data_IF_482303761920
#
_entry.id   IF_482303761920
#
_cell.length_a   1.000
_cell.length_b   1.000
_cell.length_c   1.000
_cell.angle_alpha   90.00
_cell.angle_beta   90.00
_cell.angle_gamma   90.00
#
_symmetry.space_group_name_H-M   'P 1'
#
loop_
_entity.id
_entity.type
_entity.pdbx_description
1 polymer ?
#
# COMPACT_ATOMS: atom_id res chain seq x y z
N UNK A 1 -24.65 -0.67 34.75
CA UNK A 1 -25.15 -0.02 33.13
C UNK A 1 -23.50 -0.52 32.22
N UNK A 2 -23.61 -1.35 31.18
CA UNK A 2 -22.52 -1.77 30.22
C UNK A 2 -22.32 0.15 29.03
N UNK A 3 -21.13 0.36 29.95
CA UNK A 3 -20.56 1.76 29.25
C UNK A 3 -19.85 1.32 27.85
N UNK A 4 -19.34 -0.05 27.45
CA UNK A 4 -19.13 -0.47 26.21
C UNK A 4 -19.88 -0.34 25.08
N UNK A 5 -20.66 -0.08 24.92
CA UNK A 5 -21.83 0.23 23.88
C UNK A 5 -22.71 1.85 23.73
N UNK A 6 -22.28 2.65 24.00
CA UNK A 6 -22.43 3.75 23.74
C UNK A 6 -22.73 4.47 22.27
N UNK A 7 -23.57 5.03 21.48
CA UNK A 7 -23.41 5.09 20.42
C UNK A 7 -22.17 6.18 19.67
N UNK A 8 -22.18 6.88 20.91
CA UNK A 8 -20.96 8.10 20.37
C UNK A 8 -19.32 7.24 20.14
N UNK A 9 -19.05 6.17 21.02
CA UNK A 9 -17.97 5.58 20.93
C UNK A 9 -17.99 5.22 19.51
N UNK A 10 -18.99 4.23 18.79
CA UNK A 10 -18.77 3.82 17.34
C UNK A 10 -19.17 5.51 16.79
N UNK A 11 -19.58 6.11 17.03
CA UNK A 11 -19.40 7.46 16.23
C UNK A 11 -18.01 7.84 15.97
N UNK A 12 -17.32 7.96 16.87
CA UNK A 12 -15.66 8.45 17.39
C UNK A 12 -15.08 7.04 16.32
N UNK A 13 -15.47 6.01 16.96
CA UNK A 13 -14.34 4.86 15.97
C UNK A 13 -14.42 5.30 14.29
N UNK A 14 -15.62 5.29 14.25
CA UNK A 14 -15.92 5.13 12.58
C UNK A 14 -15.40 6.63 12.00
N UNK A 15 -15.46 8.02 13.34
CA UNK A 15 -14.62 9.14 12.35
C UNK A 15 -12.70 8.58 12.34
N UNK A 16 -12.35 8.04 13.57
CA UNK A 16 -11.37 7.99 13.82
C UNK A 16 -10.70 6.48 12.68
N UNK A 17 -11.38 5.84 11.93
CA UNK A 17 -11.44 5.11 10.77
C UNK A 17 -11.24 5.77 9.36
N UNK A 18 -12.16 6.89 9.20
CA UNK A 18 -12.24 7.61 8.03
C UNK A 18 -10.95 8.41 8.21
N UNK A 19 -10.94 9.25 9.23
CA UNK A 19 -9.42 9.75 9.22
C UNK A 19 -8.17 9.27 8.82
N UNK A 20 -7.90 7.89 9.79
CA UNK A 20 -6.81 6.85 9.44
C UNK A 20 -6.82 6.65 7.56
N UNK A 21 -7.82 6.48 6.99
CA UNK A 21 -8.17 6.04 5.59
C UNK A 21 -8.14 7.42 4.69
N UNK A 22 -8.46 8.27 4.86
CA UNK A 22 -8.10 9.28 4.85
C UNK A 22 -6.70 10.22 4.53
N UNK A 23 -5.76 10.27 5.42
CA UNK A 23 -4.63 9.89 6.00
C UNK A 23 -4.22 9.89 5.21
N UNK A 24 -4.14 7.73 4.99
CA UNK A 24 -3.85 7.08 4.25
C UNK A 24 -3.60 7.50 2.82
N UNK A 25 -4.44 7.67 2.50
CA UNK A 25 -4.93 8.21 1.07
C UNK A 25 -3.92 9.17 0.47
N UNK A 26 -3.67 10.30 1.17
CA UNK A 26 -3.07 11.80 1.34
C UNK A 26 -1.53 11.16 0.88
N UNK A 27 -1.05 10.42 1.58
CA UNK A 27 0.02 9.92 1.66
C UNK A 27 0.59 8.90 0.23
N UNK A 28 -0.24 7.78 0.29
CA UNK A 28 -0.20 7.26 -0.91
C UNK A 28 -0.23 8.37 -2.23
N UNK A 29 -1.11 9.12 -1.89
CA UNK A 29 -0.82 10.29 -3.40
C UNK A 29 0.30 10.71 -3.43
N UNK A 30 1.09 11.25 -2.57
CA UNK A 30 2.34 12.44 -2.54
C UNK A 30 3.60 10.92 -2.52
N UNK A 31 3.46 9.79 -2.53
CA UNK A 31 4.21 8.79 -3.07
C UNK A 31 3.93 8.70 -4.47
N UNK A 32 2.76 8.72 -4.76
CA UNK A 32 2.61 8.41 -6.61
C UNK A 32 3.13 10.11 -7.06
N UNK A 33 3.02 10.65 -6.12
CA UNK A 33 3.83 12.36 -6.99
C UNK A 33 5.17 12.14 -7.36
N UNK A 34 5.90 11.74 -6.52
CA UNK A 34 7.29 11.32 -5.90
C UNK A 34 7.69 10.49 -7.38
N UNK A 35 6.94 9.05 -7.35
CA UNK A 35 6.85 8.43 -8.75
C UNK A 35 6.38 8.34 -10.24
N UNK A 36 5.42 9.77 -10.33
CA UNK A 36 5.33 10.04 -11.78
C UNK A 36 5.94 10.10 -13.25
N UNK A 37 7.04 10.64 -12.35
CA UNK A 37 8.21 11.00 -12.98
C UNK A 37 9.29 9.68 -13.83
N UNK A 38 9.11 8.44 -13.31
CA UNK A 38 9.98 7.52 -13.38
C UNK A 38 9.76 6.85 -14.26
N UNK A 39 11.04 6.35 -15.23
CA UNK A 39 10.78 5.56 -16.38
C UNK A 39 11.20 4.50 -16.91
N UNK A 40 10.83 3.61 -14.74
CA UNK A 40 10.91 2.26 -14.94
C UNK A 40 10.68 1.80 -13.74
N UNK A 41 11.23 0.87 -12.94
CA UNK A 41 10.73 0.26 -11.94
C UNK A 41 11.12 1.04 -10.83
N UNK A 42 10.72 1.91 -10.00
CA UNK A 42 10.82 2.45 -8.77
C UNK A 42 10.04 2.31 -7.51
N UNK A 43 10.99 3.20 -6.44
CA UNK A 43 9.92 3.15 -4.94
C UNK A 43 10.15 4.26 -3.81
N UNK A 44 8.81 4.60 -3.47
CA UNK A 44 9.57 5.46 -2.42
C UNK A 44 9.24 5.00 -1.73
N UNK A 45 9.36 5.33 -0.20
CA UNK A 45 8.92 5.39 1.39
C UNK A 45 7.33 5.85 1.62
N UNK A 46 6.66 5.31 1.91
CA UNK A 46 4.73 6.15 2.44
C UNK A 46 5.82 7.37 2.82
N UNK A 47 5.50 8.61 2.97
CA UNK A 47 5.32 10.17 3.81
C UNK A 47 4.05 9.89 4.62
N UNK A 48 4.46 10.30 6.23
CA UNK A 48 5.81 10.75 6.53
C UNK A 48 6.28 8.89 6.63
N UNK A 49 8.00 9.86 6.83
CA UNK A 49 9.11 8.43 6.11
C UNK A 49 8.29 7.71 7.25
N UNK A 50 7.41 6.46 6.36
CA UNK A 50 7.58 5.03 7.46
C UNK A 50 8.63 3.82 6.58
N UNK A 51 9.58 3.15 7.49
CA UNK A 51 10.60 2.50 7.41
C UNK A 51 10.46 1.24 6.92
N UNK A 52 9.00 1.16 6.88
CA UNK A 52 7.87 -0.46 7.04
C UNK A 52 7.79 -0.18 5.47
N UNK A 53 7.16 0.69 4.69
CA UNK A 53 6.33 0.95 3.86
C UNK A 53 6.99 1.32 2.85
N UNK A 54 7.16 1.13 1.60
CA UNK A 54 7.68 1.55 0.23
C UNK A 54 6.77 1.21 -0.73
N UNK A 55 5.93 2.22 -1.32
CA UNK A 55 5.35 2.19 -2.85
C UNK A 55 6.14 2.16 -3.70
N UNK A 56 5.29 1.33 -4.56
CA UNK A 56 6.02 0.78 -5.90
C UNK A 56 5.48 1.18 -7.31
N UNK A 57 5.89 1.83 -8.13
CA UNK A 57 5.92 2.38 -9.05
C UNK A 57 5.80 1.35 -10.45
N UNK A 58 6.04 1.24 -11.77
CA UNK A 58 6.12 1.27 -12.99
C UNK A 58 5.91 2.37 -14.15
N UNK A 59 7.06 2.99 -14.65
CA UNK A 59 6.80 3.97 -15.69
C UNK A 59 5.62 5.03 -14.77
N UNK A 60 6.34 5.28 -13.55
CA UNK A 60 5.19 6.23 -13.19
C UNK A 60 3.70 5.90 -12.70
N UNK A 61 3.68 4.68 -13.22
CA UNK A 61 2.34 4.25 -12.26
C UNK A 61 2.02 3.07 -11.24
N UNK A 62 1.99 3.53 -9.85
CA UNK A 62 1.89 2.84 -8.72
C UNK A 62 1.37 1.17 -9.19
N UNK A 63 1.71 0.52 -8.59
CA UNK A 63 1.50 -0.97 -8.95
C UNK A 63 0.72 -1.63 -7.27
N UNK A 64 1.80 -1.11 -6.31
CA UNK A 64 1.51 -1.45 -5.36
C UNK A 64 2.28 -0.95 -4.33
N UNK A 65 2.40 -1.81 -3.09
CA UNK A 65 3.24 -1.41 -1.90
C UNK A 65 3.68 -2.90 -0.90
N UNK A 66 5.33 -2.41 -0.50
CA UNK A 66 5.60 -3.43 -0.06
C UNK A 66 5.77 -3.28 1.28
N UNK A 67 5.33 -3.76 2.41
CA UNK A 67 5.87 -3.85 4.00
C UNK A 67 6.42 -4.75 4.50
N UNK A 68 7.47 -4.50 5.36
CA UNK A 68 7.96 -4.94 6.02
C UNK A 68 7.23 -5.27 7.03
N UNK A 69 7.40 -6.91 7.37
CA UNK A 69 6.76 -7.61 8.70
C UNK A 69 7.64 -8.56 9.55
N UNK A 70 8.36 -8.09 10.51
CA UNK A 70 9.39 -9.05 11.21
C UNK A 70 10.82 -8.86 10.07
N UNK A 71 10.92 -10.13 9.80
CA UNK A 71 11.90 -10.39 8.74
C UNK A 71 11.38 -10.74 7.83
N UNK A 72 10.13 -10.94 7.26
CA UNK A 72 9.39 -10.89 5.83
C UNK A 72 8.93 -9.75 5.29
N UNK A 73 8.68 -9.52 3.98
CA UNK A 73 8.35 -8.77 2.93
C UNK A 73 7.18 -8.64 2.58
N UNK A 74 5.83 -8.09 2.60
CA UNK A 74 4.24 -8.16 2.11
C UNK A 74 4.20 -7.45 0.84
N UNK A 75 3.86 -8.36 0.39
CA UNK A 75 3.34 -7.41 -1.23
C UNK A 75 1.79 -7.22 -1.10
N UNK A 76 1.47 -6.03 -1.49
CA UNK A 76 0.12 -6.11 -2.19
C UNK A 76 -0.21 -4.85 -3.18
N UNK A 77 -0.77 -5.33 -3.55
CA UNK A 77 -1.40 -4.85 -5.22
C UNK A 77 -2.38 -3.59 -4.67
N UNK A 78 -2.36 -2.74 -6.01
CA UNK A 78 -3.64 -1.23 -5.74
C UNK A 78 -4.72 -2.62 -5.68
N UNK A 79 -5.54 -1.95 -5.15
CA UNK A 79 -6.68 -2.28 -4.87
C UNK A 79 -6.94 -3.45 -4.67
N UNK A 80 -6.09 -4.55 -4.39
CA UNK A 80 -6.24 -6.32 -3.67
C UNK A 80 -6.43 -6.04 -2.22
N UNK A 81 -7.43 -7.05 -1.93
CA UNK A 81 -7.79 -6.95 -0.44
C UNK A 81 -6.79 -7.96 0.51
N UNK A 82 -5.62 -8.97 -0.44
CA UNK A 82 -5.02 -9.14 0.47
C UNK A 82 -3.87 -9.30 -0.18
N UNK A 83 -2.34 -10.04 0.11
CA UNK A 83 -0.90 -9.85 0.12
C UNK A 83 -0.86 -10.88 -1.21
N UNK A 84 -0.03 -10.08 -2.02
CA UNK A 84 0.01 -11.10 -3.66
C UNK A 84 1.28 -11.68 -3.46
N UNK A 85 2.54 -11.04 -2.54
CA UNK A 85 3.18 -12.14 -1.94
C UNK A 85 4.05 -12.06 -0.69
N UNK A 86 4.06 -12.94 0.23
CA UNK A 86 5.35 -12.70 1.31
C UNK A 86 6.71 -13.64 1.09
N UNK A 87 7.33 -12.54 1.35
CA UNK A 87 8.93 -12.59 0.71
C UNK A 87 9.84 -12.70 2.07
N UNK A 88 11.14 -13.44 1.64
CA UNK A 88 11.96 -12.96 2.17
C UNK A 88 12.99 -11.97 2.49
N UNK A 89 12.75 -11.12 1.34
CA UNK A 89 13.58 -10.11 0.54
C UNK A 89 12.61 -9.19 0.21
N UNK A 90 13.17 -7.64 0.35
CA UNK A 90 12.66 -6.26 -0.96
C UNK A 90 12.30 -6.75 -2.11
N UNK A 91 13.83 -6.72 -2.75
CA UNK A 91 13.71 -6.78 -4.05
C UNK A 91 12.94 -8.05 -4.37
N UNK A 92 12.44 -9.69 -3.84
CA UNK A 92 11.73 -10.17 -4.15
C UNK A 92 10.29 -10.26 -4.18
N UNK A 93 9.86 -9.08 -3.20
CA UNK A 93 8.30 -8.63 -2.80
C UNK A 93 8.29 -7.75 -4.02
N UNK A 94 9.03 -6.97 -4.71
CA UNK A 94 9.00 -5.69 -5.43
C UNK A 94 8.81 -6.40 -6.71
N UNK A 95 9.52 -7.84 -6.67
CA UNK A 95 9.31 -8.43 -8.61
C UNK A 95 8.46 -9.32 -8.69
N UNK A 96 7.55 -9.76 -7.69
CA UNK A 96 6.13 -9.95 -7.54
C UNK A 96 4.94 -8.95 -7.72
N UNK A 97 5.77 -8.20 -7.00
CA UNK A 97 4.18 -7.10 -7.73
C UNK A 97 4.84 -6.63 -9.31
N UNK A 98 5.82 -6.13 -9.51
CA UNK A 98 5.96 -5.96 -10.92
C UNK A 98 5.59 -7.38 -12.17
N UNK A 99 5.52 -8.39 -11.61
CA UNK A 99 5.55 -10.18 -12.43
C UNK A 99 3.53 -9.79 -12.19
N UNK A 100 2.98 -9.48 -11.22
CA UNK A 100 1.66 -9.50 -10.97
C UNK A 100 0.89 -8.33 -11.87
N UNK A 101 1.21 -7.42 -11.71
CA UNK A 101 0.93 -6.08 -12.56
C UNK A 101 1.03 -6.30 -14.06
N UNK A 102 2.10 -7.12 -14.24
CA UNK A 102 2.04 -7.55 -16.07
C UNK A 102 1.01 -8.52 -16.52
N UNK A 103 0.80 -9.25 -15.78
CA UNK A 103 -0.32 -11.00 -15.75
C UNK A 103 -1.60 -9.50 -15.76
N UNK A 104 -1.91 -9.01 -14.68
CA UNK A 104 -3.32 -8.06 -14.51
C UNK A 104 -3.75 -7.60 -15.39
N UNK A 105 -2.72 -7.07 -16.83
CA UNK A 105 -3.05 -5.96 -17.54
C UNK A 105 -2.53 -7.06 -19.17
N UNK A 106 -2.60 -8.56 -19.03
CA UNK A 106 -2.82 -9.66 -20.26
C UNK A 106 -4.06 -9.87 -19.92
N UNK A 107 -5.01 -10.14 -18.86
CA UNK A 107 -6.43 -10.60 -18.74
C UNK A 107 -7.25 -9.15 -19.01
N UNK A 108 -6.88 -8.35 -19.26
CA UNK A 108 -8.35 -7.43 -19.86
C UNK A 108 -7.89 -7.18 -21.20
N UNK A 109 -7.52 -8.27 -22.18
CA UNK A 109 -7.82 -8.15 -23.86
C UNK A 109 -8.64 -9.59 -24.44
#
# INVERSE_FOLDING_TARGET
>A
MDTRRTPDIEVIKDAERILYREKWRIHEERAAQQLAHTSSLAWTRLVPDSPVIQVVAINGAVIGQVRRHRTRWIATGVGQRGPVADCGTFRAAVEALATESRGTHAAKL
#
